data_IF_672595072123
#
_entry.id   IF_672595072123
#
_cell.length_a   1.000
_cell.length_b   1.000
_cell.length_c   1.000
_cell.angle_alpha   90.00
_cell.angle_beta   90.00
_cell.angle_gamma   90.00
#
_symmetry.space_group_name_H-M   'P 1'
#
loop_
_entity.id
_entity.type
_entity.pdbx_description
1 polymer ?
#
# COMPACT_ATOMS: atom_id res chain seq x y z
N UNK A 1 0.83 -27.26 0.13
CA UNK A 1 2.38 -26.62 -0.12
C UNK A 1 2.22 -25.12 0.20
N UNK A 2 2.71 -24.32 0.42
CA UNK A 2 2.66 -23.27 0.51
C UNK A 2 3.09 -22.37 -0.97
N UNK A 3 2.67 -21.88 -1.79
CA UNK A 3 2.67 -21.18 -3.23
C UNK A 3 3.56 -20.24 -2.89
N UNK A 4 4.17 -19.65 -3.30
CA UNK A 4 5.29 -18.45 -3.18
C UNK A 4 4.48 -17.20 -4.01
N UNK A 5 4.18 -16.06 -3.02
CA UNK A 5 3.41 -14.90 -3.60
C UNK A 5 4.39 -13.93 -3.47
N UNK A 6 4.14 -12.72 -4.52
CA UNK A 6 4.73 -11.41 -4.70
C UNK A 6 4.13 -10.31 -4.55
N UNK A 7 4.60 -9.65 -3.28
CA UNK A 7 3.95 -8.79 -2.84
C UNK A 7 5.09 -7.22 -2.76
N UNK A 8 3.50 -6.27 -2.61
CA UNK A 8 4.08 -4.84 -3.15
C UNK A 8 4.44 -4.25 -1.70
N UNK A 9 5.55 -3.33 -1.69
CA UNK A 9 5.24 -2.15 -0.27
C UNK A 9 4.99 -1.12 -0.73
N UNK A 10 3.61 -0.74 -0.24
CA UNK A 10 3.89 0.72 -0.24
C UNK A 10 4.31 1.51 0.56
N UNK A 11 5.28 2.05 -0.17
CA UNK A 11 5.75 3.75 0.85
C UNK A 11 5.05 4.65 1.14
N UNK A 12 4.53 4.69 2.10
CA UNK A 12 3.64 5.94 2.67
C UNK A 12 4.27 7.06 3.34
N UNK A 13 5.74 6.30 3.19
CA UNK A 13 6.86 7.49 3.80
C UNK A 13 7.52 8.35 1.93
N UNK A 14 7.36 7.95 0.95
CA UNK A 14 7.68 8.05 -0.31
C UNK A 14 6.49 9.09 -0.91
N UNK A 15 5.41 8.65 -0.93
CA UNK A 15 4.35 8.60 -2.13
C UNK A 15 3.20 9.70 -1.50
N UNK A 16 2.43 10.78 -2.07
CA UNK A 16 1.68 11.77 -1.45
C UNK A 16 -0.05 10.27 -1.02
N UNK A 17 -0.41 10.36 -0.34
CA UNK A 17 -1.62 9.42 -0.57
C UNK A 17 -2.55 8.95 -1.76
N UNK A 18 -2.44 10.26 -2.60
CA UNK A 18 -3.61 9.78 -4.04
C UNK A 18 -2.85 9.02 -4.73
N UNK A 19 -1.04 9.21 -4.57
CA UNK A 19 -0.47 8.60 -5.82
C UNK A 19 -0.10 7.47 -5.39
N UNK A 20 -0.08 6.75 -4.28
CA UNK A 20 0.56 5.85 -3.63
C UNK A 20 -0.95 5.15 -3.77
N UNK A 21 -2.03 5.19 -3.36
CA UNK A 21 -3.40 4.65 -3.78
C UNK A 21 -3.24 3.87 -5.25
N UNK A 22 -3.07 4.89 -6.31
CA UNK A 22 -2.68 4.88 -7.80
C UNK A 22 -1.78 3.60 -7.79
N UNK A 23 -0.51 3.99 -7.19
CA UNK A 23 0.13 2.35 -7.56
C UNK A 23 -0.65 1.54 -6.72
N UNK A 24 -0.79 1.59 -5.85
CA UNK A 24 -1.49 0.10 -5.01
C UNK A 24 -2.56 -0.52 -6.12
N UNK A 25 -3.13 0.51 -6.62
CA UNK A 25 -4.36 0.14 -7.52
C UNK A 25 -3.60 -0.92 -8.73
N UNK A 26 -2.39 -0.45 -9.13
CA UNK A 26 -1.41 -0.81 -10.46
C UNK A 26 -1.03 -2.15 -9.95
N UNK A 27 -0.21 -1.93 -9.23
CA UNK A 27 0.44 -3.42 -8.35
C UNK A 27 -0.95 -4.10 -8.11
N UNK A 28 -2.13 -4.32 -7.97
CA UNK A 28 -3.07 -5.86 -8.19
C UNK A 28 -3.06 -6.05 -9.63
N UNK A 29 -3.68 -5.08 -10.67
CA UNK A 29 -3.75 -4.75 -12.24
C UNK A 29 -2.61 -6.03 -12.63
N UNK A 30 -0.61 -6.04 -12.29
CA UNK A 30 0.26 -6.36 -12.12
C UNK A 30 0.29 -7.70 -12.36
N UNK A 31 -0.57 -8.13 -11.04
CA UNK A 31 -0.92 -8.99 -10.80
C UNK A 31 0.02 -9.82 -8.90
N UNK A 32 -0.08 -8.64 -8.36
CA UNK A 32 0.81 -8.97 -7.16
C UNK A 32 -0.21 -9.26 -6.11
N UNK A 33 0.16 -10.09 -5.15
CA UNK A 33 -0.91 -10.99 -4.53
C UNK A 33 -1.34 -10.31 -3.12
N UNK A 34 -0.24 -9.64 -2.51
CA UNK A 34 -0.25 -9.37 -1.39
C UNK A 34 0.03 -7.07 -1.26
N UNK A 35 -0.38 -6.65 -0.61
CA UNK A 35 0.38 -5.10 -0.52
C UNK A 35 0.42 -5.16 1.92
N UNK A 36 1.86 -4.90 1.63
CA UNK A 36 2.30 -4.56 2.62
C UNK A 36 2.34 -3.24 2.89
N UNK A 37 1.98 -2.55 3.94
CA UNK A 37 2.08 -1.08 3.65
C UNK A 37 2.05 -0.43 5.87
N UNK A 38 3.59 0.31 5.78
CA UNK A 38 4.05 0.93 7.20
C UNK A 38 2.92 1.85 7.66
N UNK A 39 2.23 2.12 8.89
CA UNK A 39 1.56 2.64 9.67
C UNK A 39 2.43 3.77 10.31
N UNK A 40 2.48 4.60 10.11
CA UNK A 40 3.60 5.86 10.51
C UNK A 40 2.87 7.46 10.91
N UNK A 41 2.92 7.72 12.21
CA UNK A 41 2.47 9.02 12.37
C UNK A 41 3.32 10.37 11.96
N UNK A 42 4.60 9.91 12.17
CA UNK A 42 5.41 11.09 11.12
C UNK A 42 6.36 10.82 10.18
N UNK A 43 6.54 11.44 8.89
CA UNK A 43 7.64 11.32 8.02
C UNK A 43 8.78 10.99 8.42
N UNK A 44 9.33 10.06 7.60
CA UNK A 44 10.79 9.89 8.08
C UNK A 44 11.82 10.99 7.48
N UNK A 45 11.65 11.91 6.69
CA UNK A 45 12.04 13.47 6.33
C UNK A 45 11.54 14.61 6.33
N UNK A 46 12.10 15.24 6.48
CA UNK A 46 11.28 16.93 6.03
C UNK A 46 10.10 17.21 4.68
N UNK A 47 10.61 15.89 3.73
CA UNK A 47 10.06 16.28 2.68
C UNK A 47 9.07 14.68 2.07
N UNK A 48 9.25 14.22 3.69
CA UNK A 48 8.78 12.61 3.09
C UNK A 48 7.12 12.50 3.41
N UNK A 49 6.09 11.34 3.16
CA UNK A 49 5.19 11.96 3.98
C UNK A 49 4.68 10.61 5.03
N UNK A 50 3.39 10.44 5.28
CA UNK A 50 3.02 9.95 6.53
C UNK A 50 1.40 9.61 6.23
N UNK A 51 0.83 8.71 5.27
CA UNK A 51 -0.45 8.88 4.94
C UNK A 51 -1.16 8.13 6.15
N UNK A 52 -2.13 8.33 7.03
CA UNK A 52 -3.04 7.89 7.37
C UNK A 52 -3.31 5.93 7.54
N UNK A 53 -2.69 4.92 7.54
CA UNK A 53 -2.66 3.67 7.10
C UNK A 53 -4.25 3.48 6.90
N UNK A 54 -4.72 3.07 8.16
CA UNK A 54 -6.08 2.56 7.91
C UNK A 54 -7.13 2.92 7.08
N UNK A 55 -7.30 4.62 6.85
CA UNK A 55 -8.31 4.79 6.08
C UNK A 55 -7.60 5.03 4.73
N UNK A 56 -6.25 5.02 4.25
CA UNK A 56 -5.80 4.73 2.94
C UNK A 56 -6.29 3.38 2.20
N UNK A 57 -6.21 2.22 3.41
CA UNK A 57 -6.10 0.71 3.24
C UNK A 57 -7.85 0.64 3.08
N UNK A 58 -8.88 1.72 3.43
CA UNK A 58 -10.24 1.33 2.88
C UNK A 58 -10.26 2.35 1.88
N UNK A 59 -9.88 3.37 1.30
CA UNK A 59 -9.71 3.24 -0.27
C UNK A 59 -9.43 2.50 -1.02
N UNK A 60 -8.23 2.15 -1.10
CA UNK A 60 -7.76 0.75 -1.48
C UNK A 60 -8.53 -0.37 -1.61
N UNK A 61 -9.57 -0.60 -0.47
CA UNK A 61 -10.23 -1.74 -0.52
C UNK A 61 -11.70 -1.84 -1.84
N UNK A 62 -11.67 -0.44 -1.90
CA UNK A 62 -12.88 0.03 -2.89
C UNK A 62 -12.61 -0.11 -4.15
N UNK A 63 -11.53 -0.02 -4.80
CA UNK A 63 -10.77 0.21 -6.33
C UNK A 63 -9.97 -1.85 -5.88
N UNK A 64 -9.95 -2.30 -5.34
CA UNK A 64 -8.97 -3.20 -5.37
C UNK A 64 -9.72 -4.78 -4.64
N UNK A 65 -9.98 -6.26 -5.09
CA UNK A 65 -10.67 -7.25 -5.13
C UNK A 65 -10.21 -8.73 -5.08
N UNK A 66 -8.96 -8.54 -4.86
CA UNK A 66 -8.35 -9.96 -4.97
C UNK A 66 -7.04 -9.90 -3.78
N UNK A 67 -6.26 -9.18 -4.12
CA UNK A 67 -5.08 -8.84 -3.35
C UNK A 67 -5.23 -8.72 -1.71
N UNK A 68 -4.27 -9.29 -0.72
CA UNK A 68 -4.55 -9.70 0.75
C UNK A 68 -3.26 -8.59 0.76
N UNK A 69 -4.36 -7.44 1.83
CA UNK A 69 -4.00 -6.16 2.03
C UNK A 69 -3.21 -5.98 3.09
N UNK A 70 -2.40 -5.60 4.07
CA UNK A 70 -2.35 -5.39 5.69
C UNK A 70 -0.76 -4.01 5.93
N UNK A 71 -0.84 -4.30 6.94
CA UNK A 71 0.47 -3.54 7.42
C UNK A 71 1.65 -4.50 8.11
N UNK A 72 2.90 -4.49 7.73
CA UNK A 72 4.29 -4.74 8.10
C UNK A 72 5.29 -4.01 7.96
#
# INVERSE_FOLDING_TARGET
MLQLRFGYKAGTEQFPPTALLQNAIDAEKAGFDTLDVSDHFHPWSEEGQAAFTWTWLGALATHTSRMHMGTG
#
